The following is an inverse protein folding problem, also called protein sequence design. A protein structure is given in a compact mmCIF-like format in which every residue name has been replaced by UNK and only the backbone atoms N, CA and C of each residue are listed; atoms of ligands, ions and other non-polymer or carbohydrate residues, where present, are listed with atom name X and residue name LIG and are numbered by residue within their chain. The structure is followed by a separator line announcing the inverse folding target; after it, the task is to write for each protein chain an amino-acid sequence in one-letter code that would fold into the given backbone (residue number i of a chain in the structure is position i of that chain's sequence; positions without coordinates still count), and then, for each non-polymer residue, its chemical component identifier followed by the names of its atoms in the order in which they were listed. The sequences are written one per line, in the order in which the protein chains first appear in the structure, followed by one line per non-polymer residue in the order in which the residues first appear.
data_IF_050737115689
#
_entry.id   IF_050737115689
#
_cell.length_a   1.000
_cell.length_b   1.000
_cell.length_c   1.000
_cell.angle_alpha   90.00
_cell.angle_beta   90.00
_cell.angle_gamma   90.00
#
_symmetry.space_group_name_H-M   'P 1'
#
loop_
_entity.id
_entity.type
_entity.pdbx_description
1 polymer ?
#
# COMPACT_ATOMS: atom_id res chain seq x y z
N UNK A 1 0.79 -11.91 -16.15
CA UNK A 1 1.30 -12.43 -14.88
C UNK A 1 2.12 -11.89 -14.25
N UNK A 2 2.87 -10.79 -13.95
CA UNK A 2 4.33 -9.83 -13.31
C UNK A 2 3.85 -9.68 -12.51
N UNK A 3 2.41 -9.26 -12.13
CA UNK A 3 1.92 -8.54 -10.98
C UNK A 3 2.36 -8.61 -9.49
N UNK A 4 2.29 -9.64 -9.27
CA UNK A 4 2.17 -10.45 -7.77
C UNK A 4 4.13 -10.01 -6.92
N UNK A 5 5.04 -9.70 -8.14
CA UNK A 5 5.71 -9.35 -7.28
C UNK A 5 6.42 -8.07 -6.75
N UNK A 6 5.50 -7.05 -7.08
CA UNK A 6 5.07 -6.04 -6.39
C UNK A 6 4.71 -5.77 -5.46
N UNK A 7 5.16 -5.38 -4.15
CA UNK A 7 4.72 -5.20 -3.02
C UNK A 7 3.15 -4.09 -2.76
N UNK A 8 3.56 -3.10 -3.57
CA UNK A 8 2.23 -2.35 -3.85
C UNK A 8 2.04 -2.07 -5.31
N UNK A 9 0.86 -1.66 -5.45
CA UNK A 9 -0.15 -0.63 -6.98
C UNK A 9 -0.49 0.74 -6.27
N UNK A 10 0.42 1.96 -6.86
CA UNK A 10 -0.41 2.64 -6.03
C UNK A 10 -1.29 3.66 -7.70
N UNK A 11 -2.28 4.02 -7.49
CA UNK A 11 -3.07 4.64 -8.57
C UNK A 11 -2.43 6.17 -8.46
N UNK A 12 -1.75 6.99 -9.47
CA UNK A 12 -1.58 8.48 -9.63
C UNK A 12 -2.59 8.61 -10.54
N UNK A 13 -3.27 9.69 -9.64
CA UNK A 13 -4.05 10.90 -10.70
C UNK A 13 -2.78 11.98 -11.19
N UNK A 14 -3.73 12.68 -12.60
CA UNK A 14 -2.78 13.85 -13.12
C UNK A 14 -3.26 14.79 -11.54
N UNK A 15 -2.02 15.65 -11.71
CA UNK A 15 -2.41 16.98 -10.45
C UNK A 15 -3.49 17.82 -11.18
N UNK A 16 -4.07 18.50 -10.21
CA UNK A 16 -4.65 19.62 -10.77
C UNK A 16 -4.02 20.69 -11.44
N UNK A 17 -5.36 21.29 -12.64
CA UNK A 17 -4.38 22.59 -12.62
C UNK A 17 -4.01 23.51 -12.43
N UNK A 18 -3.92 24.10 -10.97
CA UNK A 18 -3.13 24.96 -10.45
C UNK A 18 -2.14 23.99 -9.79
N UNK A 19 -2.34 23.15 -9.63
CA UNK A 19 -0.91 22.37 -9.06
C UNK A 19 0.38 21.61 -10.06
N UNK A 20 -0.62 21.90 -11.53
CA UNK A 20 0.23 21.91 -12.77
C UNK A 20 0.83 23.05 -13.44
N UNK A 21 -0.07 24.22 -13.33
CA UNK A 21 0.69 25.13 -13.34
C UNK A 21 1.78 25.58 -12.56
N UNK A 22 1.92 25.35 -11.14
CA UNK A 22 2.98 25.67 -10.43
C UNK A 22 4.45 24.93 -11.01
N UNK A 23 4.03 24.01 -11.12
CA UNK A 23 4.58 22.35 -11.85
C UNK A 23 5.58 23.56 -13.08
N UNK A 24 5.08 23.82 -14.00
CA UNK A 24 5.11 24.93 -15.02
C UNK A 24 5.90 25.99 -14.76
N UNK A 25 5.57 26.59 -13.41
CA UNK A 25 6.18 28.36 -13.01
C UNK A 25 7.71 27.72 -12.51
N UNK A 26 7.94 26.48 -12.04
CA UNK A 26 8.92 26.07 -10.94
C UNK A 26 10.08 25.87 -12.30
N UNK A 27 9.24 25.39 -13.26
CA UNK A 27 9.77 24.91 -14.34
C UNK A 27 11.03 26.29 -14.95
N UNK A 28 9.87 27.31 -15.19
CA UNK A 28 10.32 28.52 -15.88
C UNK A 28 11.35 29.23 -15.14
N UNK A 29 10.87 29.15 -13.82
CA UNK A 29 11.93 29.40 -12.44
C UNK A 29 13.37 28.98 -12.65
N UNK A 30 13.48 28.08 -13.02
CA UNK A 30 14.92 26.71 -13.15
C UNK A 30 15.12 26.66 -11.95
N UNK A 31 13.68 26.63 -11.28
CA UNK A 31 13.66 25.39 -10.13
C UNK A 31 13.60 24.19 -9.47
N UNK A 32 13.06 23.66 -11.06
CA UNK A 32 12.69 22.39 -10.97
C UNK A 32 14.26 21.51 -11.00
N UNK A 33 14.81 21.22 -9.70
CA UNK A 33 15.89 20.25 -9.72
C UNK A 33 15.95 18.77 -10.08
N UNK A 34 16.59 18.39 -11.03
CA UNK A 34 16.94 16.76 -11.35
C UNK A 34 16.14 16.46 -12.91
N UNK A 35 16.09 17.27 -13.67
CA UNK A 35 15.73 17.38 -14.91
C UNK A 35 16.67 17.35 -15.84
N UNK A 36 17.98 18.37 -15.59
CA UNK A 36 19.40 18.56 -15.92
C UNK A 36 20.05 17.26 -14.91
N UNK A 37 21.38 16.73 -16.08
CA UNK A 37 22.55 16.01 -14.68
C UNK A 37 23.41 16.94 -14.01
N UNK A 38 23.36 18.34 -14.44
CA UNK A 38 23.96 19.47 -13.09
C UNK A 38 22.98 20.19 -12.49
N UNK A 39 21.33 19.38 -12.42
CA UNK A 39 20.80 19.91 -11.52
C UNK A 39 21.49 19.79 -9.50
N UNK A 40 21.26 20.73 -9.31
CA UNK A 40 22.14 20.34 -7.36
C UNK A 40 20.88 19.48 -6.84
N UNK A 41 20.94 18.38 -6.45
CA UNK A 41 20.14 17.42 -5.39
C UNK A 41 20.26 18.34 -3.96
N UNK A 42 19.18 18.26 -3.65
CA UNK A 42 19.16 18.75 -2.51
C UNK A 42 19.88 17.86 -1.22
N UNK A 43 20.36 18.40 -0.54
CA UNK A 43 21.28 18.03 0.76
C UNK A 43 20.49 16.52 0.90
N UNK A 44 21.59 15.28 1.05
CA UNK A 44 21.13 14.02 1.51
C UNK A 44 20.45 14.52 2.97
N UNK A 45 19.45 14.01 3.48
CA UNK A 45 18.57 14.10 4.95
C UNK A 45 18.85 12.76 5.56
N UNK A 46 19.28 11.43 4.95
CA UNK A 46 19.98 10.48 5.24
C UNK A 46 20.96 9.71 4.77
N UNK A 47 21.27 8.12 5.35
CA UNK A 47 22.29 7.84 4.64
C UNK A 47 22.04 6.17 4.35
N UNK A 48 22.99 5.71 3.47
CA UNK A 48 22.38 4.31 3.39
C UNK A 48 22.43 3.53 4.68
N UNK A 49 23.23 3.84 5.50
CA UNK A 49 23.18 2.91 6.39
C UNK A 49 22.17 3.16 7.83
N UNK A 50 21.69 4.65 7.68
CA UNK A 50 20.65 4.68 8.20
C UNK A 50 19.19 3.89 7.98
N UNK A 51 19.04 4.22 6.16
CA UNK A 51 17.93 3.45 5.89
C UNK A 51 17.96 1.82 6.25
N UNK A 52 19.46 1.36 5.75
CA UNK A 52 19.13 0.16 6.78
C UNK A 52 18.80 -0.42 7.97
N UNK A 53 19.15 0.42 8.55
CA UNK A 53 18.49 0.68 10.14
C UNK A 53 16.89 0.60 10.02
N UNK A 54 16.78 1.56 9.43
CA UNK A 54 15.23 1.57 9.27
C UNK A 54 14.48 0.19 8.77
N UNK A 55 15.50 0.14 7.87
CA UNK A 55 14.38 -1.33 7.09
C UNK A 55 14.61 -2.42 8.42
N UNK A 56 15.32 -2.56 9.24
CA UNK A 56 16.00 -3.39 10.41
C UNK A 56 14.99 -3.03 11.51
N UNK A 57 15.03 -1.81 12.00
CA UNK A 57 13.57 -1.24 12.97
C UNK A 57 11.98 -1.46 12.77
N UNK A 58 11.98 -1.56 10.94
CA UNK A 58 10.59 -1.65 10.69
C UNK A 58 9.84 -3.52 10.70
N UNK A 59 11.09 -4.23 10.94
CA UNK A 59 11.06 -5.75 11.55
C UNK A 59 10.70 -6.35 13.17
N UNK A 60 11.36 -5.30 13.43
CA UNK A 60 11.19 -5.31 15.13
C UNK A 60 9.65 -4.97 15.86
N UNK A 61 8.73 -3.98 14.53
CA UNK A 61 7.82 -3.58 14.98
C UNK A 61 6.78 -4.59 15.14
N UNK A 62 6.49 -4.55 16.66
CA UNK A 62 5.23 -5.63 17.13
C UNK A 62 3.98 -5.66 16.59
N UNK A 63 3.33 -6.64 16.51
CA UNK A 63 2.41 -7.64 15.96
C UNK A 63 1.82 -8.64 16.91
N UNK A 64 0.31 -8.02 17.67
CA UNK A 64 -0.32 -8.99 18.18
C UNK A 64 -0.37 -10.33 17.55
N UNK A 65 -0.87 -11.24 18.05
CA UNK A 65 -1.51 -12.61 17.84
C UNK A 65 -2.61 -12.33 17.09
N UNK A 66 -3.77 -11.73 17.58
CA UNK A 66 -4.87 -10.77 17.06
C UNK A 66 -4.88 -10.63 16.16
N UNK A 67 -3.95 -9.39 15.66
CA UNK A 67 -3.79 -8.90 15.00
C UNK A 67 -3.46 -10.11 13.34
N UNK A 68 -2.10 -10.75 13.50
CA UNK A 68 -1.87 -12.31 12.74
C UNK A 68 -3.44 -12.63 12.00
N UNK A 69 -3.91 -13.22 13.25
CA UNK A 69 -5.18 -13.50 12.94
C UNK A 69 -6.30 -13.12 12.30
N UNK A 70 -6.29 -11.69 12.41
CA UNK A 70 -7.26 -10.83 12.16
C UNK A 70 -6.74 -10.21 10.87
N UNK A 71 -5.76 -10.49 10.09
CA UNK A 71 -4.81 -10.37 8.95
C UNK A 71 -5.37 -11.71 7.99
N UNK A 72 -5.28 -13.12 8.87
CA UNK A 72 -5.60 -14.29 7.80
C UNK A 72 -7.24 -14.55 7.87
N UNK A 73 -8.13 -13.54 8.65
CA UNK A 73 -9.00 -13.63 8.49
C UNK A 73 -9.75 -13.09 7.46
N UNK A 74 -9.31 -11.35 6.97
CA UNK A 74 -9.10 -10.69 6.06
C UNK A 74 -8.71 -11.57 4.60
N UNK A 75 -7.98 -12.29 4.57
CA UNK A 75 -7.87 -12.71 3.25
C UNK A 75 -8.56 -13.90 3.19
N UNK A 76 -8.70 -14.68 4.23
CA UNK A 76 -9.65 -15.96 4.06
C UNK A 76 -11.08 -15.43 2.95
N UNK A 77 -11.52 -13.95 3.41
CA UNK A 77 -12.65 -13.70 3.11
C UNK A 77 -12.61 -12.89 1.95
N UNK A 78 -11.95 -12.25 1.40
CA UNK A 78 -11.35 -11.74 0.01
C UNK A 78 -11.81 -12.99 -0.76
N UNK A 79 -10.88 -14.20 -0.15
CA UNK A 79 -10.99 -15.09 -1.07
C UNK A 79 -12.42 -16.48 -1.60
N UNK A 80 -13.19 -15.99 -0.27
CA UNK A 80 -14.43 -16.45 -0.77
C UNK A 80 -15.17 -15.50 -1.09
N UNK A 81 -15.13 -14.17 -1.52
CA UNK A 81 -16.03 -13.03 -1.85
C UNK A 81 -16.52 -13.91 -2.69
N UNK A 82 -17.83 -13.49 -3.23
CA UNK A 82 -18.72 -14.06 -4.81
C UNK A 82 -17.90 -13.45 -5.70
N UNK A 83 -17.63 -12.33 -5.76
CA UNK A 83 -17.15 -11.37 -6.89
C UNK A 83 -15.74 -12.04 -7.46
N UNK A 84 -15.04 -12.82 -6.64
CA UNK A 84 -13.51 -13.29 -6.69
C UNK A 84 -13.31 -14.38 -7.47
N UNK A 85 -12.72 -14.23 -8.11
CA UNK A 85 -11.80 -15.62 -9.12
C UNK A 85 -11.05 -16.16 -7.82
N UNK A 86 -9.82 -14.85 -8.14
CA UNK A 86 -8.67 -15.57 -7.22
C UNK A 86 -8.48 -14.08 -6.37
N UNK A 87 -8.32 -14.43 -5.36
CA UNK A 87 -7.56 -13.63 -3.84
C UNK A 87 -6.23 -13.70 -3.36
N UNK A 88 -5.70 -13.27 -2.48
CA UNK A 88 -4.31 -12.68 -2.23
C UNK A 88 -3.59 -13.88 -1.87
N UNK A 89 -2.88 -14.28 -2.22
CA UNK A 89 -1.66 -15.33 -2.08
C UNK A 89 -1.11 -15.25 -0.49
N UNK A 90 -0.35 -16.10 0.13
CA UNK A 90 0.16 -16.23 1.63
C UNK A 90 1.40 -15.09 1.31
N UNK A 91 1.68 -15.15 0.01
CA UNK A 91 2.84 -13.65 -0.66
C UNK A 91 1.69 -12.12 -0.24
N UNK A 92 0.66 -12.30 -0.59
CA UNK A 92 -0.08 -11.20 -0.13
C UNK A 92 -0.18 -10.67 0.72
N UNK A 93 -0.83 -11.70 1.84
CA UNK A 93 -0.23 -11.62 3.52
C UNK A 93 0.84 -11.41 3.57
N UNK A 94 2.15 -11.62 3.45
CA UNK A 94 2.72 -10.99 4.35
C UNK A 94 3.27 -9.51 3.53
N UNK A 95 3.18 -9.38 2.31
CA UNK A 95 3.25 -7.86 1.86
C UNK A 95 2.23 -7.39 2.52
N UNK A 96 1.38 -7.07 3.16
CA UNK A 96 0.58 -6.58 4.32
C UNK A 96 0.66 -6.51 5.46
N UNK A 97 1.48 -7.45 6.00
CA UNK A 97 1.95 -7.47 7.20
C UNK A 97 3.15 -6.14 7.23
N UNK A 98 4.11 -6.45 6.14
CA UNK A 98 5.62 -5.70 6.56
C UNK A 98 5.21 -4.43 5.98
N UNK A 99 4.11 -3.66 4.93
CA UNK A 99 3.54 -2.43 4.83
C UNK A 99 2.67 -1.90 5.74
N UNK A 100 2.27 -2.86 6.42
CA UNK A 100 1.62 -2.21 8.19
C UNK A 100 2.34 -1.91 8.81
N UNK A 101 3.73 -2.87 9.53
CA UNK A 101 4.89 -2.23 10.16
C UNK A 101 5.86 -0.99 9.73
N UNK A 102 5.75 -1.06 8.15
CA UNK A 102 6.17 0.08 7.79
C UNK A 102 5.47 1.56 8.02
N UNK A 103 4.20 1.19 8.08
CA UNK A 103 3.34 2.45 8.45
C UNK A 103 3.50 2.86 9.49
N UNK A 104 3.41 1.78 10.18
CA UNK A 104 3.15 2.17 11.98
C UNK A 104 4.73 3.07 12.42
N UNK A 105 5.83 2.25 11.80
CA UNK A 105 7.07 3.13 11.77
C UNK A 105 7.25 4.37 11.50
N UNK A 106 6.67 4.72 10.26
CA UNK A 106 6.70 5.75 9.53
C UNK A 106 5.94 7.38 10.89
N UNK A 107 4.40 6.40 10.99
CA UNK A 107 4.10 7.30 12.38
C UNK A 107 4.80 7.16 13.41
N UNK A 108 5.69 6.56 14.10
CA UNK A 108 6.33 6.98 15.17
C UNK A 108 6.34 5.73 16.09
N UNK A 109 5.26 4.94 15.84
CA UNK A 109 4.97 3.72 16.74
C UNK A 109 5.77 2.50 16.30
N UNK A 110 5.86 1.59 17.82
CA UNK A 110 6.48 0.15 17.53
C UNK A 110 5.59 -0.75 17.39
N UNK A 111 4.14 -0.78 17.27
CA UNK A 111 3.37 -1.53 17.14
C UNK A 111 1.93 -1.31 16.23
N UNK A 112 1.88 -2.73 15.70
CA UNK A 112 0.74 -2.38 14.65
C UNK A 112 -0.36 -2.47 15.02
N UNK A 113 -1.58 -1.22 14.14
CA UNK A 113 -3.18 -1.83 14.85
C UNK A 113 -3.56 -2.15 13.50
N UNK A 114 -5.09 -2.43 13.61
CA UNK A 114 -5.46 -2.33 12.60
C UNK A 114 -6.45 -1.26 11.51
N UNK A 115 -5.91 -0.38 11.79
CA UNK A 115 -5.89 1.00 10.94
C UNK A 115 -4.65 0.82 9.92
N UNK A 116 -3.53 0.44 10.33
CA UNK A 116 -2.37 0.08 9.05
C UNK A 116 -2.80 -0.71 8.26
N UNK A 117 -3.18 -1.56 9.00
CA UNK A 117 -3.60 -3.38 7.75
C UNK A 117 -4.67 -2.76 6.97
N UNK A 118 -5.56 -2.05 7.37
CA UNK A 118 -7.12 -1.38 6.33
C UNK A 118 -6.08 -0.42 5.36
N UNK A 119 -5.52 0.21 5.59
CA UNK A 119 -4.67 1.22 5.21
C UNK A 119 -3.94 0.86 4.03
N UNK A 120 -3.26 -0.37 4.29
CA UNK A 120 -2.39 -0.70 2.84
C UNK A 120 -3.09 -2.28 2.05
N UNK A 121 -4.18 -2.16 2.87
CA UNK A 121 -5.04 -3.27 2.20
C UNK A 121 -5.12 -2.82 0.15
N UNK A 122 -5.53 -2.00 0.39
CA UNK A 122 -5.83 -1.50 -1.35
C UNK A 122 -4.23 -1.40 -1.75
N UNK A 123 -3.21 -0.88 -1.07
CA UNK A 123 -2.04 -0.81 -1.95
C UNK A 123 -1.78 -2.17 -2.46
N UNK A 124 -1.64 -3.40 -1.22
CA UNK A 124 -0.99 -4.22 -1.39
C UNK A 124 -1.82 -5.54 -2.32
N UNK A 125 -3.44 -6.01 -2.07
CA UNK A 125 -3.91 -6.53 -2.63
C UNK A 125 -4.96 -6.44 -4.00
N UNK A 126 -5.40 -4.55 -4.21
CA UNK A 126 -5.41 -4.48 -5.47
C UNK A 126 -5.61 -4.90 -6.60
N UNK A 127 -3.77 -5.35 -7.08
CA UNK A 127 -3.32 -6.10 -8.21
C UNK A 127 -3.07 -7.53 -7.98
N UNK A 128 -4.16 -8.10 -6.38
CA UNK A 128 -4.00 -9.64 -6.68
C UNK A 128 -5.06 -10.18 -6.06
N UNK A 129 -6.24 -9.25 -6.89
CA UNK A 129 -6.98 -10.15 -6.60
C UNK A 129 -8.10 -9.66 -8.03
N UNK A 130 -8.33 -10.97 -8.70
CA UNK A 130 -8.69 -11.60 -9.89
C UNK A 130 -10.55 -11.73 -9.79
N UNK A 131 -11.25 -10.38 -10.60
CA UNK A 131 -12.45 -10.88 -10.13
C UNK A 131 -13.32 -11.88 -11.50
N UNK A 132 -14.47 -12.34 -10.94
CA UNK A 132 -15.11 -13.34 -11.91
C UNK A 132 -15.78 -12.43 -12.94
N UNK A 133 -15.63 -12.73 -14.52
CA UNK A 133 -15.98 -12.12 -15.59
C UNK A 133 -17.28 -11.73 -15.26
N UNK A 134 -17.87 -12.22 -14.61
CA UNK A 134 -19.64 -11.74 -14.19
C UNK A 134 -19.45 -10.92 -13.75
N UNK A 135 -18.56 -10.71 -12.18
CA UNK A 135 -18.45 -9.42 -11.39
C UNK A 135 -18.16 -8.12 -12.31
N UNK A 136 -16.97 -8.64 -13.22
CA UNK A 136 -16.65 -7.03 -13.80
C UNK A 136 -17.93 -6.78 -14.82
N UNK A 137 -18.50 -7.46 -15.43
CA UNK A 137 -19.68 -7.10 -16.41
C UNK A 137 -20.70 -6.55 -15.61
N UNK A 138 -21.05 -6.71 -14.56
CA UNK A 138 -21.94 -5.72 -12.95
C UNK A 138 -21.49 -4.70 -12.89
N UNK A 139 -19.77 -4.63 -12.90
CA UNK A 139 -19.27 -3.53 -12.54
C UNK A 139 -18.64 -3.10 -11.24
N UNK A 140 -18.70 -4.17 -10.83
CA UNK A 140 -17.70 -4.58 -9.42
C UNK A 140 -16.17 -4.16 -9.77
N UNK A 141 -15.81 -3.60 -8.86
CA UNK A 141 -14.26 -2.98 -8.68
C UNK A 141 -13.54 -3.79 -7.68
N UNK A 142 -12.50 -4.02 -7.77
CA UNK A 142 -11.07 -4.71 -7.00
C UNK A 142 -11.13 -4.14 -5.46
N UNK A 143 -10.59 -2.52 -5.81
CA UNK A 143 -10.97 -1.61 -4.74
C UNK A 143 -13.08 -1.91 -3.36
N UNK A 144 -13.70 -1.79 -4.04
CA UNK A 144 -14.95 -2.07 -3.80
C UNK A 144 -15.16 -3.40 -2.90
N UNK A 145 -14.52 -4.60 -3.35
CA UNK A 145 -14.79 -5.45 -2.78
C UNK A 145 -13.63 -5.39 -1.61
N UNK A 146 -12.53 -4.96 -1.71
CA UNK A 146 -11.37 -4.83 -0.83
C UNK A 146 -12.27 -4.31 0.57
N UNK A 147 -12.95 -3.20 0.38
CA UNK A 147 -13.10 -2.18 0.88
C UNK A 147 -14.29 -2.53 1.68
N UNK A 148 -15.20 -3.31 1.35
CA UNK A 148 -16.43 -4.25 1.61
C UNK A 148 -15.90 -5.62 2.53
N UNK A 149 -14.73 -6.40 2.42
CA UNK A 149 -14.50 -7.22 3.33
C UNK A 149 -13.85 -6.32 4.41
N UNK A 150 -13.37 -5.45 4.61
CA UNK A 150 -12.78 -5.13 5.37
C UNK A 150 -13.78 -4.14 6.51
N UNK A 151 -14.58 -3.82 6.15
CA UNK A 151 -15.85 -3.42 7.06
C UNK A 151 -16.50 -4.73 7.78
N UNK A 152 -16.77 -5.92 6.87
CA UNK A 152 -17.48 -7.37 7.47
C UNK A 152 -16.76 -7.74 8.57
N UNK A 153 -15.26 -7.66 8.14
CA UNK A 153 -14.42 -8.80 9.32
C UNK A 153 -14.42 -7.83 10.48
N UNK A 154 -14.83 -8.03 11.59
CA UNK A 154 -14.27 -8.03 13.13
C UNK A 154 -13.14 -7.68 13.15
N UNK A 155 -13.28 -6.40 13.88
CA UNK A 155 -11.84 -6.06 14.07
C UNK A 155 -11.36 -6.41 15.81
N UNK A 156 -10.48 -7.20 16.16
CA UNK A 156 -10.25 -7.43 17.06
C UNK A 156 -10.29 -5.70 18.25
N UNK A 157 -10.43 -6.28 19.30
CA UNK A 157 -10.26 -5.28 20.93
C UNK A 157 -8.99 -5.45 21.31
#
# INVERSE_FOLDING_TARGET
AQLDRFLLRVEMSLPAAEDELEILRRSVRGELTGWSAEASLPAAVTSPEEAAALRSASRRVHVSEELLAYLGRLAAEVRKAPPVELGPSPRGSLALLESARGTALLEGRDFVTPDDLKRMLLPCWGHRILLTAEAELEGHSGPEVLGRVAESVEVPH
#
